data_IF_931597796548
#
_entry.id   IF_931597796548
#
_cell.length_a   1.000
_cell.length_b   1.000
_cell.length_c   1.000
_cell.angle_alpha   90.00
_cell.angle_beta   90.00
_cell.angle_gamma   90.00
#
_symmetry.space_group_name_H-M   'P 1'
#
loop_
_entity.id
_entity.type
_entity.pdbx_description
1 polymer ?
#
# COMPACT_ATOMS: atom_id res chain seq x y z
N UNK A 1 9.97 -14.59 18.96
CA UNK A 1 8.79 -13.71 18.64
C UNK A 1 9.12 -13.12 18.03
N UNK A 2 8.34 -12.95 16.47
CA UNK A 2 9.01 -12.25 15.15
C UNK A 2 8.72 -10.51 15.51
N UNK A 3 9.68 -9.99 15.09
CA UNK A 3 9.86 -8.32 15.47
C UNK A 3 8.86 -7.76 14.82
N UNK A 4 7.61 -7.83 14.14
CA UNK A 4 6.52 -7.48 14.12
C UNK A 4 5.55 -7.38 14.38
N UNK A 5 5.73 -8.89 15.65
CA UNK A 5 4.48 -9.06 16.44
C UNK A 5 5.06 -8.33 17.82
N UNK A 6 6.36 -8.36 18.11
CA UNK A 6 6.87 -7.61 19.17
C UNK A 6 6.45 -6.27 18.99
N UNK A 7 6.40 -5.57 17.68
CA UNK A 7 6.14 -4.04 17.42
C UNK A 7 4.43 -3.90 17.05
N UNK A 8 3.70 -5.09 17.02
CA UNK A 8 1.92 -4.56 17.61
C UNK A 8 1.79 -5.13 18.70
N UNK A 9 1.84 -6.19 19.63
CA UNK A 9 2.32 -5.90 21.05
C UNK A 9 2.13 -4.54 21.73
N UNK A 10 3.95 -3.74 21.56
CA UNK A 10 4.19 -2.55 21.93
C UNK A 10 3.32 -1.90 21.81
N UNK A 11 2.22 -1.98 20.51
CA UNK A 11 1.55 -0.75 20.19
C UNK A 11 0.24 -0.92 21.40
N UNK A 12 -0.29 -2.36 21.52
CA UNK A 12 -1.27 -2.43 22.37
C UNK A 12 -1.02 -2.08 23.58
N UNK A 13 0.16 -2.26 24.04
CA UNK A 13 0.61 -2.27 25.74
C UNK A 13 0.78 -0.29 25.73
N UNK A 14 1.01 0.08 24.85
CA UNK A 14 1.48 1.45 24.92
C UNK A 14 0.07 2.89 25.36
N UNK A 15 -0.93 2.05 24.20
CA UNK A 15 -2.09 2.24 24.32
C UNK A 15 -2.32 2.65 26.19
N UNK A 16 -2.57 1.58 27.36
CA UNK A 16 -2.32 1.80 28.49
C UNK A 16 -1.46 2.62 29.68
N UNK A 17 -0.25 2.97 29.17
CA UNK A 17 0.85 3.33 29.57
C UNK A 17 0.63 4.90 29.34
N UNK A 18 -0.44 5.18 28.91
CA UNK A 18 -0.71 6.79 28.40
C UNK A 18 -1.73 6.88 29.51
N UNK A 19 -2.69 6.62 30.28
CA UNK A 19 -3.29 6.56 30.97
C UNK A 19 -3.06 6.07 33.19
N UNK A 20 -3.17 6.85 33.85
CA UNK A 20 -3.34 6.54 34.91
C UNK A 20 -4.31 5.50 35.56
N UNK A 21 -4.14 4.64 35.96
CA UNK A 21 -4.71 3.61 36.23
C UNK A 21 -4.86 3.69 37.99
N UNK A 22 -5.73 4.24 38.17
CA UNK A 22 -5.98 4.32 39.99
C UNK A 22 -6.79 2.98 40.80
N UNK A 23 -7.72 2.51 39.94
CA UNK A 23 -8.54 1.06 40.23
C UNK A 23 -7.80 0.28 39.93
N UNK A 24 -7.67 -0.73 41.87
CA UNK A 24 -6.45 -2.09 41.93
C UNK A 24 -7.28 -2.67 40.40
N UNK A 25 -8.33 -3.36 40.74
CA UNK A 25 -9.17 -4.18 39.80
C UNK A 25 -8.84 -4.36 38.17
N UNK A 26 -9.26 -2.54 38.05
CA UNK A 26 -8.78 -2.37 36.53
C UNK A 26 -7.41 -2.75 36.40
N UNK A 27 -6.67 -2.22 36.80
CA UNK A 27 -5.20 -2.58 36.82
C UNK A 27 -4.77 -3.99 36.88
N UNK A 28 -5.26 -4.47 37.94
CA UNK A 28 -4.95 -6.39 37.73
C UNK A 28 -5.87 -6.84 36.38
N UNK A 29 -6.67 -6.39 35.77
CA UNK A 29 -7.74 -7.15 34.30
C UNK A 29 -6.62 -6.89 33.62
N UNK A 30 -6.18 -5.69 33.37
CA UNK A 30 -5.27 -4.95 32.57
C UNK A 30 -4.08 -5.72 32.73
N UNK A 31 -3.07 -6.07 33.44
CA UNK A 31 -2.10 -7.12 33.41
C UNK A 31 -2.02 -8.28 33.20
N UNK A 32 -3.60 -9.13 33.58
CA UNK A 32 -4.05 -10.58 33.23
C UNK A 32 -3.97 -10.35 31.94
N UNK A 33 -4.11 -9.56 31.43
CA UNK A 33 -4.68 -9.30 29.71
C UNK A 33 -3.39 -9.09 29.07
N UNK A 34 -2.25 -8.24 29.98
CA UNK A 34 -0.80 -8.13 29.29
C UNK A 34 -0.57 -9.33 29.16
N UNK A 35 -0.55 -10.34 29.93
CA UNK A 35 0.27 -11.51 29.90
C UNK A 35 -0.40 -12.74 28.74
N UNK A 36 -1.65 -12.43 28.82
CA UNK A 36 -2.52 -13.34 27.88
C UNK A 36 -1.94 -13.02 26.62
N UNK A 37 -1.95 -11.75 26.15
CA UNK A 37 -1.96 -11.27 24.94
C UNK A 37 -0.30 -11.48 24.73
N UNK A 38 1.05 -11.65 25.66
CA UNK A 38 2.12 -11.62 25.55
C UNK A 38 2.59 -13.33 25.40
N UNK A 39 1.69 -14.21 25.80
CA UNK A 39 1.78 -15.79 25.95
C UNK A 39 1.35 -16.32 24.48
N UNK A 40 -0.23 -15.55 24.43
CA UNK A 40 -0.36 -15.92 22.45
C UNK A 40 0.60 -15.74 21.61
N UNK A 41 1.05 -14.52 21.69
CA UNK A 41 2.75 -13.77 20.94
C UNK A 41 3.24 -14.73 21.26
N UNK A 42 3.88 -15.04 22.25
CA UNK A 42 4.81 -16.41 22.57
C UNK A 42 5.03 -17.53 21.76
N UNK A 43 3.56 -18.18 21.55
CA UNK A 43 3.07 -19.48 21.00
C UNK A 43 2.45 -19.35 19.67
N UNK A 44 3.15 -18.09 19.20
CA UNK A 44 2.44 -17.69 17.66
C UNK A 44 3.95 -18.03 16.79
N UNK A 45 4.31 -18.85 15.85
CA UNK A 45 5.24 -18.77 14.60
C UNK A 45 5.48 -17.92 14.02
N UNK A 46 4.30 -17.18 12.95
CA UNK A 46 4.48 -15.82 12.34
C UNK A 46 3.07 -15.07 12.60
N UNK A 47 3.04 -13.65 11.82
CA UNK A 47 2.38 -12.76 11.64
C UNK A 47 0.92 -13.18 11.46
N UNK A 48 0.73 -13.71 10.42
CA UNK A 48 -0.54 -14.40 10.18
C UNK A 48 -1.16 -15.23 11.25
N UNK A 49 -0.17 -16.42 11.59
CA UNK A 49 -0.81 -17.13 12.68
C UNK A 49 -1.26 -16.57 14.29
N UNK A 50 -0.58 -15.42 14.64
CA UNK A 50 -0.97 -14.55 15.30
C UNK A 50 -2.12 -13.73 15.18
N UNK A 51 -2.14 -13.06 14.06
CA UNK A 51 -3.21 -12.43 13.63
C UNK A 51 -5.10 -13.32 14.03
N UNK A 52 -4.89 -14.46 13.02
CA UNK A 52 -5.86 -15.27 13.12
C UNK A 52 -6.00 -15.83 14.79
N UNK A 53 -5.01 -16.16 15.29
CA UNK A 53 -5.74 -16.27 17.03
C UNK A 53 -5.73 -14.94 17.96
N UNK A 54 -5.29 -13.61 17.35
CA UNK A 54 -6.17 -13.20 17.82
C UNK A 54 -7.60 -12.66 18.21
N UNK A 55 -7.67 -12.80 16.87
CA UNK A 55 -8.97 -12.75 16.44
C UNK A 55 -9.96 -13.81 16.99
N UNK A 56 -9.68 -14.84 17.14
CA UNK A 56 -10.03 -15.98 17.73
C UNK A 56 -10.36 -16.11 19.40
N UNK A 57 -9.13 -15.33 20.12
CA UNK A 57 -9.08 -15.34 21.41
C UNK A 57 -9.93 -14.66 22.70
N UNK A 58 -10.70 -14.08 21.78
CA UNK A 58 -11.62 -12.72 22.40
C UNK A 58 -10.86 -11.77 23.38
N UNK A 59 -9.17 -11.95 22.81
CA UNK A 59 -8.39 -10.39 23.69
C UNK A 59 -8.58 -9.31 23.22
N UNK A 60 -9.20 -9.25 21.36
CA UNK A 60 -9.37 -7.68 20.96
C UNK A 60 -10.66 -7.23 21.84
N UNK A 61 -11.84 -8.06 21.75
CA UNK A 61 -12.96 -7.31 21.83
C UNK A 61 -12.43 -7.11 23.73
N UNK A 62 -11.58 -7.84 24.34
CA UNK A 62 -11.34 -7.48 25.96
C UNK A 62 -10.38 -6.30 26.21
N UNK A 63 -9.68 -5.87 24.78
CA UNK A 63 -8.62 -4.70 24.89
C UNK A 63 -9.37 -3.29 24.64
N UNK A 64 -10.42 -3.52 23.94
CA UNK A 64 -11.71 -2.50 23.11
C UNK A 64 -12.14 -1.72 24.75
N UNK A 65 -12.83 -3.13 25.75
CA UNK A 65 -13.01 -2.83 26.51
C UNK A 65 -12.55 -2.11 27.22
N UNK A 66 -11.52 -2.79 27.86
CA UNK A 66 -10.55 -2.52 28.94
C UNK A 66 -9.79 -0.86 28.89
N UNK A 67 -9.79 -0.63 27.24
CA UNK A 67 -9.17 1.04 26.75
C UNK A 67 -10.30 2.06 27.51
N UNK A 68 -11.50 1.67 26.82
CA UNK A 68 -12.76 2.39 27.58
C UNK A 68 -13.22 2.36 28.58
N UNK A 69 -12.95 1.94 29.27
CA UNK A 69 -13.07 1.76 30.59
C UNK A 69 -11.87 2.25 31.45
N UNK A 70 -10.34 2.20 31.01
CA UNK A 70 -9.56 2.61 31.58
C UNK A 70 -9.60 4.44 31.05
N UNK A 71 -9.95 4.59 29.91
CA UNK A 71 -10.17 6.18 29.54
C UNK A 71 -11.33 6.75 30.05
N UNK A 72 -12.52 6.35 30.15
CA UNK A 72 -13.80 6.63 31.50
C UNK A 72 -13.67 6.99 32.24
N UNK A 73 -12.71 5.92 32.84
CA UNK A 73 -12.34 6.12 34.73
C UNK A 73 -11.40 7.41 34.73
N UNK A 74 -10.67 7.62 33.72
CA UNK A 74 -9.73 8.68 33.76
C UNK A 74 -10.22 10.66 33.19
N UNK A 75 -11.60 9.74 32.56
CA UNK A 75 -12.53 11.39 32.41
C UNK A 75 -13.34 11.68 33.79
N UNK A 76 -13.80 10.74 34.72
CA UNK A 76 -14.38 10.48 35.59
C UNK A 76 -13.37 11.13 36.76
N UNK A 77 -11.98 11.41 36.78
CA UNK A 77 -11.39 11.43 37.58
C UNK A 77 -11.49 13.66 36.97
N UNK A 78 -11.54 13.76 36.24
CA UNK A 78 -11.61 14.98 36.11
C UNK A 78 -12.83 15.82 36.27
N UNK A 79 -13.90 14.93 37.30
CA UNK A 79 -15.45 15.77 37.72
C UNK A 79 -14.87 15.72 39.15
N UNK A 80 -15.32 17.26 40.12
CA UNK A 80 -15.11 17.23 41.27
C UNK A 80 -15.74 16.41 41.78
N UNK A 81 -15.01 16.40 42.63
CA UNK A 81 -15.68 15.27 44.12
C UNK A 81 -17.37 15.99 44.92
N UNK A 82 -17.70 15.05 44.72
CA UNK A 82 -19.33 15.27 45.20
C UNK A 82 -19.58 16.66 45.91
N UNK A 83 -20.45 17.27 45.60
CA UNK A 83 -21.12 18.41 45.66
C UNK A 83 -22.79 18.03 45.54
N UNK A 84 -22.98 18.02 47.22
CA UNK A 84 -24.14 17.70 47.50
C UNK A 84 -25.33 17.82 46.69
N UNK A 85 -26.41 17.12 46.39
CA UNK A 85 -27.36 17.57 45.47
C UNK A 85 -28.48 18.12 46.06
N UNK A 86 -28.63 19.62 45.81
CA UNK A 86 -29.16 20.59 45.68
C UNK A 86 -28.79 21.90 44.74
N UNK A 87 -28.27 21.86 43.51
CA UNK A 87 -28.31 23.13 42.52
C UNK A 87 -28.22 22.35 41.53
N UNK A 88 -29.10 22.57 40.77
CA UNK A 88 -29.06 22.80 38.93
C UNK A 88 -27.90 23.09 38.65
N UNK A 89 -27.18 22.21 37.84
CA UNK A 89 -25.99 22.79 37.15
C UNK A 89 -26.74 23.78 36.25
N UNK A 90 -26.39 25.12 36.05
CA UNK A 90 -26.77 25.31 35.03
C UNK A 90 -26.56 24.87 33.46
N UNK A 91 -27.12 24.26 32.45
CA UNK A 91 -26.65 24.10 31.41
C UNK A 91 -26.00 24.41 30.86
N UNK A 92 -24.72 24.01 29.92
CA UNK A 92 -23.57 24.78 29.18
C UNK A 92 -24.38 25.33 28.29
N UNK A 93 -23.36 26.73 28.01
CA UNK A 93 -23.27 27.65 26.96
C UNK A 93 -23.37 26.55 25.61
N UNK A 94 -24.51 26.95 24.55
CA UNK A 94 -24.04 26.19 23.04
C UNK A 94 -22.53 26.13 22.97
N UNK A 95 -21.77 27.45 23.50
CA UNK A 95 -20.27 27.49 22.66
C UNK A 95 -19.71 26.76 23.62
N UNK A 96 -19.83 26.19 24.79
CA UNK A 96 -19.10 25.04 25.82
C UNK A 96 -19.63 24.18 25.37
N UNK A 97 -20.51 23.78 24.85
CA UNK A 97 -20.91 22.34 24.11
C UNK A 97 -20.20 21.87 23.17
N UNK A 98 -20.14 23.07 22.00
CA UNK A 98 -19.28 23.02 20.70
C UNK A 98 -17.46 22.88 20.79
N UNK A 99 -17.27 23.69 22.16
CA UNK A 99 -15.68 23.55 22.64
C UNK A 99 -15.35 21.88 22.22
N UNK A 100 -16.17 20.78 22.30
CA UNK A 100 -15.57 19.38 22.77
C UNK A 100 -15.29 19.51 21.39
N UNK A 101 -15.54 19.95 20.14
CA UNK A 101 -15.26 19.43 18.70
C UNK A 101 -13.71 20.66 18.39
N UNK A 102 -13.68 21.43 19.19
CA UNK A 102 -12.22 22.22 18.40
C UNK A 102 -11.18 21.34 18.39
N UNK A 103 -10.37 20.12 19.12
CA UNK A 103 -9.60 19.69 18.79
C UNK A 103 -9.92 19.00 17.02
N UNK A 104 -10.91 18.09 16.85
CA UNK A 104 -10.97 18.08 15.43
C UNK A 104 -10.82 18.79 14.37
N UNK A 105 -11.47 20.25 14.48
CA UNK A 105 -11.02 21.42 14.00
C UNK A 105 -10.04 21.59 13.54
N UNK A 106 -9.11 21.65 14.53
CA UNK A 106 -7.56 22.17 14.61
C UNK A 106 -7.01 20.97 13.66
N UNK A 107 -6.75 19.90 14.15
CA UNK A 107 -6.37 18.90 13.24
C UNK A 107 -6.59 18.89 11.79
N UNK A 108 -8.36 18.88 11.61
CA UNK A 108 -8.30 18.92 10.10
C UNK A 108 -8.00 20.31 9.08
N UNK A 109 -7.73 21.31 10.10
CA UNK A 109 -6.98 22.71 9.62
C UNK A 109 -5.74 22.67 9.49
N UNK A 110 -4.77 22.09 10.37
CA UNK A 110 -3.78 21.97 10.48
C UNK A 110 -3.02 20.84 8.89
N UNK A 111 -3.83 20.13 8.78
CA UNK A 111 -3.82 19.42 7.84
C UNK A 111 -3.43 20.24 6.12
N UNK A 112 -4.16 21.07 6.03
CA UNK A 112 -3.89 22.33 5.07
C UNK A 112 -5.44 21.95 3.42
N UNK A 113 -5.33 20.81 3.39
CA UNK A 113 -5.67 20.41 2.17
C UNK A 113 -7.17 19.84 2.28
N UNK A 114 -7.91 19.67 3.69
CA UNK A 114 -9.35 19.17 4.09
C UNK A 114 -10.39 20.60 4.29
N UNK A 115 -10.35 21.54 3.19
CA UNK A 115 -10.85 22.37 2.79
C UNK A 115 -12.59 21.97 3.09
N UNK A 116 -13.61 21.46 2.63
CA UNK A 116 -14.68 20.63 3.05
C UNK A 116 -15.18 20.70 4.68
N UNK A 117 -14.03 19.54 5.11
CA UNK A 117 -13.70 19.48 6.51
C UNK A 117 -14.06 20.95 7.22
N UNK A 118 -13.22 21.46 6.68
CA UNK A 118 -12.42 22.18 7.95
C UNK A 118 -13.74 23.38 7.53
N UNK A 119 -14.64 23.75 6.62
CA UNK A 119 -15.94 24.28 6.56
C UNK A 119 -16.84 23.61 7.14
N UNK A 120 -17.06 22.69 7.68
CA UNK A 120 -17.89 21.43 8.11
C UNK A 120 -17.94 22.44 9.64
N UNK A 121 -16.80 22.51 10.00
CA UNK A 121 -16.65 22.65 11.67
C UNK A 121 -17.10 24.21 11.54
N UNK A 122 -16.45 24.99 10.91
CA UNK A 122 -16.81 26.87 10.70
C UNK A 122 -18.25 26.40 10.66
N UNK A 123 -18.92 25.68 10.10
CA UNK A 123 -20.80 25.84 9.86
C UNK A 123 -21.17 25.17 11.34
N UNK A 124 -20.42 24.46 11.65
CA UNK A 124 -21.28 23.64 12.91
C UNK A 124 -21.06 24.97 14.15
N UNK A 125 -19.65 25.72 14.20
CA UNK A 125 -19.37 26.57 15.47
C UNK A 125 -20.30 27.87 15.38
N UNK A 126 -20.89 28.46 14.20
CA UNK A 126 -21.45 29.17 13.81
C UNK A 126 -22.86 29.15 14.41
N UNK A 127 -23.80 27.75 14.76
CA UNK A 127 -24.61 27.76 15.55
C UNK A 127 -24.67 28.65 16.79
N UNK A 128 -23.45 28.93 17.60
CA UNK A 128 -23.64 29.45 18.55
C UNK A 128 -23.56 30.85 18.45
N UNK A 129 -23.49 31.33 17.07
CA UNK A 129 -23.96 32.71 17.06
C UNK A 129 -25.12 32.76 16.95
N UNK A 130 -25.86 31.89 16.38
CA UNK A 130 -27.49 32.01 15.78
C UNK A 130 -28.41 31.70 17.59
N UNK A 131 -28.27 30.80 18.54
CA UNK A 131 -28.57 30.66 19.93
C UNK A 131 -27.65 30.07 20.87
N UNK A 132 -27.86 30.68 22.13
CA UNK A 132 -27.57 29.96 23.32
C UNK A 132 -28.60 29.23 23.93
N UNK A 133 -29.69 28.65 23.28
CA UNK A 133 -30.53 27.66 23.80
C UNK A 133 -30.00 26.74 23.26
N UNK A 134 -29.60 25.20 24.46
CA UNK A 134 -29.21 24.30 23.84
C UNK A 134 -30.53 23.24 23.22
N UNK A 135 -31.90 23.37 23.53
CA UNK A 135 -32.50 22.67 23.02
C UNK A 135 -32.94 22.94 21.06
N UNK A 136 -32.78 24.69 20.74
CA UNK A 136 -32.86 24.90 19.43
C UNK A 136 -31.69 24.70 18.61
N UNK A 137 -30.37 24.62 19.60
CA UNK A 137 -29.08 24.53 19.07
C UNK A 137 -29.36 22.96 18.85
N UNK A 138 -29.45 21.91 19.53
CA UNK A 138 -29.91 20.82 19.05
C UNK A 138 -30.53 20.26 18.10
N UNK A 139 -32.04 21.22 17.61
CA UNK A 139 -33.08 21.17 16.71
C UNK A 139 -32.16 21.71 15.39
N UNK A 140 -31.03 22.76 15.23
CA UNK A 140 -30.66 23.22 13.91
C UNK A 140 -29.58 22.45 13.89
N UNK A 141 -28.51 21.75 15.16
CA UNK A 141 -27.68 20.67 14.53
C UNK A 141 -28.28 19.36 14.02
N UNK A 142 -29.36 18.82 13.99
CA UNK A 142 -30.37 17.60 13.59
C UNK A 142 -30.70 18.17 12.07
N UNK A 143 -31.21 19.53 12.09
CA UNK A 143 -32.16 19.40 10.11
C UNK A 143 -30.79 19.95 9.93
N UNK A 144 -29.88 20.32 10.28
CA UNK A 144 -28.94 20.82 8.95
C UNK A 144 -27.76 20.02 9.01
N UNK A 145 -28.31 18.98 10.00
CA UNK A 145 -27.21 17.56 9.43
C UNK A 145 -25.66 17.44 9.79
N UNK A 146 -25.00 18.81 10.61
CA UNK A 146 -23.54 19.21 11.09
C UNK A 146 -22.47 18.05 11.28
N UNK A 147 -22.98 17.33 12.08
CA UNK A 147 -22.16 15.91 12.82
C UNK A 147 -21.62 15.18 11.72
N UNK A 148 -22.84 14.53 10.72
CA UNK A 148 -22.84 13.95 9.60
C UNK A 148 -22.21 15.25 8.60
N UNK A 149 -22.12 16.03 8.04
CA UNK A 149 -21.62 16.75 7.21
C UNK A 149 -19.82 16.85 7.74
N UNK A 150 -19.22 17.11 9.12
CA UNK A 150 -18.09 16.92 9.69
C UNK A 150 -17.85 15.31 9.02
N UNK A 151 -18.14 14.50 9.10
CA UNK A 151 -17.84 13.30 8.96
C UNK A 151 -17.71 12.91 7.15
N UNK A 152 -18.76 13.64 6.40
CA UNK A 152 -18.63 13.07 5.09
C UNK A 152 -17.93 13.99 4.27
N UNK A 153 -17.53 15.57 4.60
CA UNK A 153 -16.97 16.34 4.01
C UNK A 153 -15.47 16.11 4.21
N UNK A 154 -15.09 16.18 5.81
CA UNK A 154 -13.93 15.61 5.65
C UNK A 154 -13.43 14.07 5.10
N UNK A 155 -13.79 13.40 5.46
CA UNK A 155 -13.80 11.72 4.33
C UNK A 155 -13.50 11.66 3.06
N UNK A 156 -14.32 12.89 2.15
CA UNK A 156 -14.53 12.91 0.45
C UNK A 156 -13.20 14.37 0.26
N UNK A 157 -12.31 14.67 1.29
CA UNK A 157 -10.88 15.66 0.98
C UNK A 157 -9.72 14.39 1.14
N UNK A 158 -10.51 13.69 2.53
CA UNK A 158 -9.14 12.81 2.19
C UNK A 158 -9.25 11.85 1.25
N UNK A 159 -10.39 10.90 0.50
CA UNK A 159 -10.44 10.39 -0.37
C UNK A 159 -10.56 10.83 -1.58
N UNK A 160 -10.54 12.29 -1.87
CA UNK A 160 -10.31 12.51 -2.90
C UNK A 160 -8.81 12.75 -3.38
N UNK A 161 -7.97 13.66 -2.54
CA UNK A 161 -6.13 13.33 -2.42
C UNK A 161 -6.06 12.11 -2.72
N UNK A 162 -6.44 10.93 -2.09
CA UNK A 162 -5.80 9.58 -2.31
C UNK A 162 -6.02 9.28 -3.92
N UNK A 163 -7.53 9.41 -4.22
CA UNK A 163 -7.65 9.19 -5.68
C UNK A 163 -7.08 9.93 -7.05
N UNK A 164 -6.48 11.54 -6.75
CA UNK A 164 -5.91 12.04 -7.68
C UNK A 164 -4.38 11.78 -7.38
N UNK A 165 -3.62 11.45 -6.31
CA UNK A 165 -2.12 10.77 -5.87
C UNK A 165 -2.89 9.30 -6.50
N UNK A 166 -3.58 8.42 -7.08
CA UNK A 166 -3.59 7.22 -7.17
C UNK A 166 -3.04 6.86 -9.22
N UNK A 167 -2.49 5.89 -9.16
CA UNK A 167 -2.47 5.35 -10.86
C UNK A 167 -4.03 4.88 -11.33
N UNK A 168 -4.59 5.87 -12.47
CA UNK A 168 -5.33 5.75 -12.78
C UNK A 168 -5.54 4.53 -13.92
N UNK A 169 -4.66 3.91 -14.21
CA UNK A 169 -4.28 2.42 -14.95
C UNK A 169 -5.04 1.60 -13.62
N UNK A 170 -4.67 1.93 -12.39
CA UNK A 170 -4.74 0.84 -11.52
C UNK A 170 -6.46 0.83 -10.96
N UNK A 171 -6.92 -0.18 -12.11
CA UNK A 171 -8.95 0.18 -12.04
C UNK A 171 -9.16 -0.58 -10.83
N UNK A 172 -8.37 -1.70 -10.71
CA UNK A 172 -9.04 -2.71 -9.58
C UNK A 172 -9.17 -2.09 -8.32
N UNK A 173 -8.09 -0.70 -7.75
CA UNK A 173 -8.23 0.04 -6.69
C UNK A 173 -8.96 1.64 -6.38
N UNK A 174 -8.82 1.94 -8.14
CA UNK A 174 -9.18 3.49 -8.42
C UNK A 174 -10.90 3.29 -8.32
N UNK A 175 -11.44 2.25 -9.19
CA UNK A 175 -13.08 1.92 -9.49
C UNK A 175 -13.79 2.04 -8.14
N UNK A 176 -13.19 0.75 -7.19
CA UNK A 176 -13.70 0.59 -6.38
C UNK A 176 -13.70 2.00 -4.97
N UNK A 177 -12.44 2.58 -4.63
CA UNK A 177 -12.65 3.77 -4.04
C UNK A 177 -13.62 4.91 -4.71
N UNK A 178 -13.45 5.07 -6.22
CA UNK A 178 -14.70 6.24 -6.67
C UNK A 178 -15.93 5.50 -6.47
N UNK A 179 -16.15 4.03 -6.56
CA UNK A 179 -17.85 3.78 -5.98
C UNK A 179 -17.96 4.25 -4.21
N UNK A 180 -16.92 4.35 -3.75
CA UNK A 180 -16.99 4.43 -2.05
C UNK A 180 -17.00 5.78 -1.90
N UNK A 181 -16.31 6.72 -2.57
CA UNK A 181 -16.78 8.39 -2.45
C UNK A 181 -17.72 8.94 -3.18
N UNK A 182 -18.68 8.23 -3.83
CA UNK A 182 -19.83 8.41 -4.65
C UNK A 182 -21.14 7.90 -3.86
N UNK A 183 -20.94 6.85 -2.96
CA UNK A 183 -21.70 6.73 -1.88
C UNK A 183 -21.20 8.28 -0.59
N UNK A 184 -20.20 8.40 -0.36
CA UNK A 184 -20.45 9.84 0.54
C UNK A 184 -21.44 10.84 -0.12
N UNK A 185 -21.21 11.03 -1.24
CA UNK A 185 -21.50 11.89 -2.12
C UNK A 185 -23.61 12.36 -2.04
N UNK A 186 -23.44 10.85 -2.34
CA UNK A 186 -24.93 10.78 -2.40
C UNK A 186 -26.28 10.56 -1.25
N UNK A 187 -24.97 9.96 0.16
CA UNK A 187 -25.73 9.43 1.20
C UNK A 187 -26.12 11.04 1.87
N UNK A 188 -27.16 11.09 2.72
CA UNK A 188 -27.93 12.15 3.48
C UNK A 188 -27.40 11.96 4.58
N UNK A 189 -27.11 10.69 5.37
CA UNK A 189 -26.90 10.13 6.73
C UNK A 189 -25.96 9.21 6.84
N UNK A 190 -25.43 8.78 8.46
CA UNK A 190 -24.55 8.25 8.32
C UNK A 190 -25.45 6.47 8.20
N UNK A 191 -26.69 6.07 8.97
CA UNK A 191 -27.38 5.21 8.47
C UNK A 191 -27.52 4.53 7.21
N UNK A 192 -27.90 5.75 6.37
CA UNK A 192 -28.10 5.36 4.63
C UNK A 192 -26.90 5.44 3.86
N UNK A 193 -25.86 5.93 4.67
CA UNK A 193 -24.07 5.27 3.90
C UNK A 193 -23.32 4.20 4.12
N UNK A 194 -23.92 3.64 5.45
CA UNK A 194 -23.79 2.25 6.27
C UNK A 194 -24.30 1.40 4.92
N UNK A 195 -25.67 1.50 4.99
CA UNK A 195 -26.57 0.33 4.17
C UNK A 195 -25.38 0.74 2.97
N UNK A 196 -25.34 1.48 2.53
CA UNK A 196 -24.72 1.89 0.45
C UNK A 196 -23.58 1.09 0.29
N UNK A 197 -22.62 1.58 1.70
CA UNK A 197 -21.39 0.89 1.71
C UNK A 197 -21.51 -0.86 1.77
N UNK A 198 -22.13 -1.14 2.73
CA UNK A 198 -22.33 -2.89 2.65
C UNK A 198 -23.08 -3.23 1.47
N UNK A 199 -23.72 -2.75 0.56
CA UNK A 199 -24.30 -3.27 -0.41
C UNK A 199 -23.62 -2.90 -1.58
N UNK A 200 -22.74 -2.05 -1.58
CA UNK A 200 -21.15 -1.93 -2.44
C UNK A 200 -20.40 -2.98 -2.04
N UNK A 201 -20.10 -3.55 -1.34
CA UNK A 201 -18.91 -4.14 -0.53
C UNK A 201 -18.89 -5.34 -1.64
N UNK A 202 -19.69 -6.42 -2.35
CA UNK A 202 -19.72 -7.31 -3.17
C UNK A 202 -19.32 -6.81 -4.41
N UNK A 203 -19.27 -5.54 -4.60
CA UNK A 203 -19.62 -4.87 -6.48
C UNK A 203 -17.87 -4.72 -5.81
N UNK A 204 -17.17 -3.64 -5.14
CA UNK A 204 -16.18 -3.47 -4.71
C UNK A 204 -15.19 -5.02 -4.62
N UNK A 205 -15.66 -5.88 -4.10
CA UNK A 205 -14.66 -7.27 -4.26
C UNK A 205 -14.85 -8.04 -5.47
N UNK A 206 -16.03 -8.10 -6.43
CA UNK A 206 -15.53 -8.18 -7.51
C UNK A 206 -15.02 -7.93 -8.37
N UNK A 207 -15.04 -6.25 -8.45
CA UNK A 207 -13.92 -5.47 -9.23
C UNK A 207 -12.42 -5.99 -8.66
N UNK A 208 -12.11 -5.59 -7.89
CA UNK A 208 -10.84 -6.02 -7.20
C UNK A 208 -10.05 -7.54 -7.18
N UNK A 209 -10.81 -8.57 -7.52
CA UNK A 209 -11.07 -9.70 -7.04
C UNK A 209 -10.73 -10.38 -9.36
N UNK A 210 -11.96 -9.60 -10.23
CA UNK A 210 -11.59 -9.62 -11.77
C UNK A 210 -9.98 -8.69 -12.16
N UNK A 211 -10.04 -7.22 -11.54
CA UNK A 211 -8.79 -6.79 -11.96
C UNK A 211 -7.14 -8.03 -11.67
N UNK A 212 -7.50 -8.12 -10.19
CA UNK A 212 -6.17 -8.30 -9.76
C UNK A 212 -5.94 -10.52 -10.82
N UNK A 213 -7.53 -11.00 -11.14
CA UNK A 213 -7.23 -12.06 -11.90
C UNK A 213 -6.39 -11.57 -13.65
N UNK A 214 -6.88 -10.63 -14.05
CA UNK A 214 -6.71 -10.22 -14.79
C UNK A 214 -5.34 -9.68 -15.41
N UNK A 215 -4.64 -9.18 -13.97
CA UNK A 215 -3.24 -8.18 -14.17
C UNK A 215 -2.02 -9.60 -13.61
N UNK A 216 -2.83 -10.62 -13.15
CA UNK A 216 -1.86 -11.73 -12.75
C UNK A 216 -1.98 -13.11 -14.12
N UNK A 217 -2.97 -12.60 -14.44
CA UNK A 217 -2.70 -13.77 -16.16
C UNK A 217 -1.98 -13.13 -17.19
N UNK A 218 -2.17 -11.69 -17.48
CA UNK A 218 -1.44 -10.62 -18.07
C UNK A 218 0.29 -10.96 -17.85
N UNK A 219 0.65 -11.09 -16.66
CA UNK A 219 1.96 -11.39 -15.94
C UNK A 219 2.50 -12.66 -16.93
N UNK A 220 1.18 -13.50 -15.97
CA UNK A 220 2.16 -14.78 -16.41
C UNK A 220 2.01 -15.26 -17.91
N UNK A 221 1.17 -14.86 -18.56
CA UNK A 221 1.31 -14.78 -20.03
C UNK A 221 2.83 -14.47 -20.69
N UNK A 222 2.95 -13.44 -20.30
CA UNK A 222 4.00 -12.82 -20.37
C UNK A 222 5.40 -13.11 -20.27
N UNK A 223 5.65 -13.79 -19.00
CA UNK A 223 6.73 -14.19 -18.56
C UNK A 223 6.95 -16.33 -19.32
N UNK A 224 5.57 -16.56 -19.71
CA UNK A 224 5.14 -17.83 -20.49
C UNK A 224 6.06 -17.50 -22.12
N UNK A 225 5.40 -16.08 -22.28
CA UNK A 225 5.68 -15.85 -24.11
C UNK A 225 7.28 -15.31 -24.29
N UNK A 226 7.47 -14.91 -22.94
CA UNK A 226 9.35 -14.54 -23.47
C UNK A 226 10.04 -15.70 -22.59
N UNK A 227 9.61 -16.95 -22.31
CA UNK A 227 10.46 -17.66 -21.92
C UNK A 227 10.18 -18.80 -22.93
N UNK A 228 9.28 -18.42 -24.19
CA UNK A 228 9.23 -18.89 -25.44
C UNK A 228 10.27 -18.56 -26.24
N UNK A 229 10.40 -17.13 -26.21
CA UNK A 229 11.21 -16.53 -27.32
C UNK A 229 12.84 -16.48 -26.91
N UNK A 230 12.81 -16.83 -25.74
CA UNK A 230 14.47 -17.06 -24.79
C UNK A 230 14.69 -18.40 -25.82
N UNK A 231 13.94 -19.19 -25.55
CA UNK A 231 13.96 -21.06 -25.71
C UNK A 231 14.37 -20.61 -27.43
N UNK A 232 13.32 -20.19 -27.79
CA UNK A 232 13.71 -20.15 -29.74
C UNK A 232 14.38 -19.27 -30.22
N UNK A 233 15.36 -18.18 -29.77
CA UNK A 233 16.63 -17.51 -29.64
C UNK A 233 17.56 -18.52 -29.74
N UNK A 234 17.56 -19.27 -28.07
CA UNK A 234 18.87 -20.48 -27.64
C UNK A 234 18.54 -21.91 -29.74
N UNK A 235 17.82 -21.83 -29.69
CA UNK A 235 17.85 -22.90 -30.65
C UNK A 235 17.97 -22.33 -31.83
N UNK A 236 17.82 -21.26 -32.68
CA UNK A 236 18.27 -20.44 -33.52
C UNK A 236 19.64 -19.78 -33.82
N UNK A 237 20.34 -19.56 -32.73
CA UNK A 237 21.42 -19.18 -32.60
C UNK A 237 22.75 -20.02 -32.11
N UNK A 238 21.83 -21.38 -31.75
CA UNK A 238 22.77 -23.16 -32.10
C UNK A 238 24.42 -22.69 -31.37
N UNK A 239 24.16 -22.05 -30.01
CA UNK A 239 25.62 -21.99 -29.42
C UNK A 239 25.98 -23.54 -29.00
N UNK A 240 25.33 -23.70 -28.84
CA UNK A 240 26.18 -25.15 -28.55
C UNK A 240 24.47 -26.37 -28.33
N UNK A 241 25.13 -27.81 -28.71
CA UNK A 241 23.75 -29.02 -28.47
C UNK A 241 23.41 -29.05 -27.46
N UNK A 242 23.85 -28.65 -26.34
CA UNK A 242 22.90 -28.51 -25.09
C UNK A 242 22.27 -27.28 -24.86
N UNK A 243 22.92 -26.61 -25.33
CA UNK A 243 22.06 -25.56 -24.80
C UNK A 243 20.85 -25.14 -26.04
N UNK A 244 21.21 -25.39 -27.31
CA UNK A 244 19.95 -26.07 -28.24
C UNK A 244 18.70 -26.98 -27.83
N UNK A 245 19.31 -28.08 -27.23
CA UNK A 245 18.28 -29.02 -26.47
C UNK A 245 17.58 -28.50 -25.65
N UNK A 246 18.16 -27.90 -24.44
CA UNK A 246 17.41 -27.26 -23.65
C UNK A 246 16.29 -25.85 -24.35
N UNK A 247 16.99 -25.22 -25.18
CA UNK A 247 15.49 -24.91 -26.06
C UNK A 247 14.62 -25.30 -26.13
N UNK A 248 15.42 -26.24 -27.25
CA UNK A 248 13.76 -27.37 -27.63
C UNK A 248 12.49 -27.62 -27.34
N UNK A 249 13.36 -28.36 -25.83
CA UNK A 249 12.50 -28.67 -24.79
C UNK A 249 11.78 -27.07 -23.98
N UNK A 250 12.43 -26.12 -23.96
CA UNK A 250 11.61 -24.80 -23.17
C UNK A 250 10.63 -24.43 -24.40
N UNK A 251 10.41 -24.89 -25.51
CA UNK A 251 9.91 -24.12 -26.58
C UNK A 251 8.97 -25.19 -26.60
N UNK A 252 8.80 -26.50 -26.38
CA UNK A 252 7.23 -27.15 -26.19
C UNK A 252 6.47 -26.76 -24.92
N UNK A 253 7.68 -27.05 -23.93
CA UNK A 253 6.69 -26.60 -22.61
C UNK A 253 6.20 -25.59 -22.39
N UNK A 254 6.77 -24.34 -22.70
CA UNK A 254 6.22 -23.12 -22.99
C UNK A 254 5.01 -22.79 -23.87
N UNK A 255 5.17 -23.46 -24.88
CA UNK A 255 3.66 -24.00 -26.11
C UNK A 255 2.75 -24.37 -25.52
N UNK A 256 2.82 -25.17 -24.73
CA UNK A 256 1.71 -26.15 -24.25
C UNK A 256 1.33 -25.46 -23.09
N UNK A 257 1.97 -24.66 -22.21
CA UNK A 257 1.53 -23.88 -20.94
C UNK A 257 0.39 -22.64 -21.32
N UNK A 258 1.17 -21.83 -22.38
CA UNK A 258 1.05 -20.62 -23.18
C UNK A 258 -0.84 -21.69 -23.71
N UNK A 259 -1.03 -21.99 -24.40
CA UNK A 259 -1.93 -23.18 -25.03
C UNK A 259 -3.12 -23.26 -24.28
N UNK A 260 -2.44 -23.84 -22.63
CA UNK A 260 -3.26 -24.60 -21.92
C UNK A 260 -3.90 -23.08 -20.82
N UNK A 261 -3.05 -22.01 -20.92
CA UNK A 261 -3.43 -20.65 -20.32
C UNK A 261 -4.79 -20.45 -20.83
N UNK A 262 -4.70 -19.59 -22.30
CA UNK A 262 -5.35 -19.28 -23.06
C UNK A 262 -6.74 -19.62 -23.78
N UNK A 263 -6.51 -20.95 -23.55
CA UNK A 263 -7.54 -22.33 -23.73
C UNK A 263 -8.32 -21.71 -21.94
N UNK A 264 -7.96 -22.03 -20.86
CA UNK A 264 -8.27 -21.47 -19.87
C UNK A 264 -8.69 -20.31 -19.40
N UNK A 265 -8.26 -19.27 -19.86
CA UNK A 265 -8.62 -17.99 -19.65
C UNK A 265 -9.86 -17.75 -20.66
N UNK A 266 -10.44 -18.17 -21.76
CA UNK A 266 -11.06 -17.93 -22.42
C UNK A 266 -12.80 -19.01 -21.99
N UNK A 267 -12.34 -20.04 -21.23
CA UNK A 267 -13.37 -20.92 -20.88
C UNK A 267 -13.66 -20.65 -19.43
N UNK A 268 -13.12 -19.83 -18.86
CA UNK A 268 -13.54 -19.60 -17.41
C UNK A 268 -14.00 -18.06 -17.00
N UNK A 269 -12.83 -16.94 -17.80
CA UNK A 269 -13.01 -15.68 -17.83
C UNK A 269 -14.12 -15.14 -18.96
N UNK A 270 -13.75 -15.84 -20.52
CA UNK A 270 -14.22 -14.95 -21.50
C UNK A 270 -13.51 -14.08 -21.39
N UNK A 271 -12.26 -14.38 -21.54
CA UNK A 271 -10.76 -13.69 -21.82
C UNK A 271 -10.27 -13.85 -22.85
N UNK A 272 -9.85 -13.02 -23.90
CA UNK A 272 -8.89 -13.39 -24.94
C UNK A 272 -7.24 -12.29 -24.96
N UNK A 273 -6.34 -12.68 -25.29
CA UNK A 273 -5.03 -12.13 -25.37
C UNK A 273 -5.51 -10.57 -25.82
N UNK A 274 -6.39 -10.35 -26.60
CA UNK A 274 -6.83 -9.01 -26.91
C UNK A 274 -7.80 -8.39 -26.34
N UNK A 275 -8.43 -8.88 -25.07
CA UNK A 275 -9.14 -8.41 -23.83
C UNK A 275 -7.78 -7.92 -22.94
N UNK A 276 -6.99 -8.28 -23.01
CA UNK A 276 -5.55 -8.11 -22.16
C UNK A 276 -4.77 -6.94 -22.53
N UNK A 277 -4.99 -6.60 -23.78
CA UNK A 277 -4.42 -5.94 -24.52
C UNK A 277 -5.60 -4.41 -25.32
N UNK A 278 -6.73 -4.24 -24.55
CA UNK A 278 -7.62 -3.40 -24.50
C UNK A 278 -7.30 -2.71 -23.16
N UNK A 279 -7.14 -3.64 -22.10
CA UNK A 279 -7.41 -2.61 -20.56
C UNK A 279 -5.38 -2.30 -20.85
N UNK A 280 -5.17 -0.88 -20.75
CA UNK A 280 -4.25 -0.08 -20.04
C UNK A 280 -3.60 -0.64 -19.12
N UNK A 281 -4.17 -1.15 -17.87
CA UNK A 281 -3.80 -1.83 -16.48
C UNK A 281 -3.19 -2.93 -17.15
N UNK A 282 -3.50 -3.67 -17.97
CA UNK A 282 -3.07 -4.79 -17.88
C UNK A 282 -2.21 -5.20 -19.11
N UNK A 283 -1.47 -4.09 -19.73
CA UNK A 283 -0.91 -4.07 -21.19
C UNK A 283 0.22 -3.78 -20.40
N UNK A 284 0.84 -3.03 -19.45
CA UNK A 284 1.87 -3.03 -18.89
C UNK A 284 2.68 -4.35 -17.98
N UNK A 285 1.91 -4.89 -17.84
CA UNK A 285 2.24 -6.12 -17.19
C UNK A 285 2.89 -7.15 -17.88
N UNK A 286 2.24 -6.89 -19.40
CA UNK A 286 2.60 -7.92 -20.94
C UNK A 286 4.01 -7.39 -21.02
N UNK A 287 4.42 -6.33 -21.13
CA UNK A 287 5.76 -5.88 -21.18
C UNK A 287 7.24 -6.40 -20.46
N UNK A 288 6.98 -7.75 -19.86
CA UNK A 288 7.67 -8.26 -18.98
C UNK A 288 8.01 -8.10 -17.46
N UNK A 289 7.73 -8.66 -17.04
CA UNK A 289 7.47 -8.94 -14.97
C UNK A 289 9.65 -9.25 -14.39
N UNK A 290 10.39 -8.99 -15.31
CA UNK A 290 11.64 -9.33 -15.08
C UNK A 290 12.25 -7.46 -14.16
N UNK A 291 11.48 -6.74 -14.07
CA UNK A 291 11.99 -5.47 -14.16
C UNK A 291 11.23 -4.48 -12.77
N UNK A 292 11.03 -5.10 -11.73
CA UNK A 292 10.06 -5.06 -10.68
C UNK A 292 10.62 -4.87 -8.73
N UNK A 293 10.61 -3.71 -8.33
CA UNK A 293 10.78 -4.01 -6.82
C UNK A 293 9.95 -4.54 -5.75
N UNK A 294 9.22 -4.05 -4.86
CA UNK A 294 8.59 -4.34 -3.86
C UNK A 294 7.27 -3.61 -3.86
N UNK A 295 6.89 -3.02 -4.80
CA UNK A 295 5.92 -2.60 -5.27
C UNK A 295 5.11 -3.06 -6.78
N UNK A 296 6.22 -3.58 -7.53
CA UNK A 296 6.10 -3.58 -8.58
C UNK A 296 7.22 -3.16 -9.48
N UNK A 297 8.03 -2.48 -9.58
CA UNK A 297 8.60 -1.37 -9.89
C UNK A 297 10.15 -1.12 -9.96
N UNK A 298 10.66 -1.66 -11.03
CA UNK A 298 12.30 -1.05 -11.33
C UNK A 298 12.10 -0.81 -12.99
N UNK A 299 12.05 0.90 -13.38
CA UNK A 299 12.36 1.08 -14.83
C UNK A 299 13.69 -0.02 -15.45
N UNK A 300 13.19 -0.61 -16.63
CA UNK A 300 14.49 -0.90 -17.39
C UNK A 300 13.36 -1.41 -18.66
N UNK A 301 13.18 -0.41 -19.34
CA UNK A 301 12.93 -0.36 -20.62
C UNK A 301 11.75 -1.65 -21.43
N UNK A 302 10.11 -1.19 -21.10
CA UNK A 302 9.43 -1.90 -21.08
C UNK A 302 9.47 -1.22 -22.68
N UNK A 303 9.02 -2.14 -23.80
CA UNK A 303 9.13 -2.03 -25.37
C UNK A 303 7.73 -2.26 -26.01
N UNK A 304 6.46 -1.33 -25.68
CA UNK A 304 5.89 -1.54 -27.13
C UNK A 304 5.54 -2.33 -28.19
N UNK A 305 6.81 -2.34 -28.78
CA UNK A 305 7.17 -3.19 -30.37
C UNK A 305 7.12 -4.66 -29.48
N UNK A 306 7.10 -5.20 -28.63
CA UNK A 306 7.02 -6.59 -28.26
C UNK A 306 5.52 -7.05 -28.46
N UNK A 307 4.57 -5.88 -27.50
CA UNK A 307 3.19 -6.65 -27.86
C UNK A 307 2.90 -7.60 -29.61
N UNK A 308 3.74 -6.63 -30.68
CA UNK A 308 3.89 -7.08 -32.00
C UNK A 308 4.64 -8.44 -32.23
N UNK A 309 5.65 -8.36 -31.46
CA UNK A 309 6.30 -10.08 -31.14
C UNK A 309 5.73 -11.08 -30.99
N UNK A 310 4.74 -11.15 -29.88
CA UNK A 310 3.56 -11.97 -28.95
C UNK A 310 2.82 -12.08 -29.97
N UNK A 311 1.81 -11.14 -30.72
CA UNK A 311 1.50 -11.62 -31.31
C UNK A 311 1.46 -12.00 -32.28
N UNK A 312 2.73 -11.63 -33.53
CA UNK A 312 3.56 -12.89 -34.31
C UNK A 312 3.53 -14.50 -33.59
N UNK A 313 3.87 -14.79 -32.20
CA UNK A 313 4.34 -15.89 -31.58
C UNK A 313 3.00 -16.64 -31.99
N UNK A 314 1.95 -16.21 -30.51
CA UNK A 314 0.77 -16.69 -31.02
C UNK A 314 0.15 -16.91 -32.06
N UNK A 315 0.15 -16.48 -33.39
CA UNK A 315 -0.44 -16.46 -34.72
C UNK A 315 0.17 -17.13 -35.04
N UNK A 316 1.77 -17.27 -36.08
CA UNK A 316 2.27 -18.22 -36.52
C UNK A 316 3.24 -19.21 -36.25
N UNK A 317 3.10 -19.41 -34.74
CA UNK A 317 3.75 -20.16 -34.23
C UNK A 317 3.33 -21.10 -32.84
N UNK A 318 2.95 -20.23 -31.55
CA UNK A 318 2.54 -21.43 -30.59
C UNK A 318 1.33 -21.63 -30.70
N UNK A 319 0.06 -21.08 -31.40
CA UNK A 319 -1.55 -21.51 -31.94
C UNK A 319 -1.77 -22.25 -33.02
N UNK A 320 -0.46 -22.59 -33.98
CA UNK A 320 -0.85 -23.28 -35.25
C UNK A 320 -0.82 -24.36 -34.75
N UNK A 321 -1.14 -25.45 -35.62
CA UNK A 321 -0.85 -26.71 -36.02
C UNK A 321 0.39 -27.78 -36.92
N UNK A 322 1.59 -26.37 -36.41
CA UNK A 322 2.72 -26.64 -36.92
C UNK A 322 3.46 -27.24 -35.69
N UNK A 323 4.56 -28.22 -36.43
CA UNK A 323 5.60 -28.90 -35.79
C UNK A 323 6.21 -28.16 -35.12
N UNK A 324 7.24 -28.66 -34.15
CA UNK A 324 8.37 -27.82 -33.72
C UNK A 324 9.77 -27.73 -35.15
N UNK A 325 9.54 -28.72 -35.54
CA UNK A 325 10.40 -28.41 -37.09
C UNK A 325 10.01 -27.30 -37.69
N UNK A 326 9.25 -27.55 -38.05
CA UNK A 326 8.54 -26.41 -39.01
C UNK A 326 8.57 -24.84 -38.73
N UNK A 327 8.26 -25.16 -37.35
CA UNK A 327 8.88 -23.76 -36.62
C UNK A 327 10.32 -23.00 -36.30
N UNK A 328 11.37 -24.12 -36.26
CA UNK A 328 12.80 -23.80 -35.49
C UNK A 328 13.24 -23.66 -36.74
N UNK A 329 12.65 -23.14 -38.26
CA UNK A 329 13.56 -23.02 -39.54
C UNK A 329 13.08 -21.02 -39.75
N UNK A 330 11.62 -21.37 -39.20
CA UNK A 330 11.28 -19.41 -39.62
C UNK A 330 12.07 -18.81 -38.31
N UNK A 331 12.75 -17.56 -39.14
CA UNK A 331 13.58 -16.39 -38.16
C UNK A 331 12.85 -15.68 -37.72
N UNK A 332 13.53 -15.35 -36.13
CA UNK A 332 12.50 -14.83 -35.09
C UNK A 332 12.25 -13.71 -35.14
N UNK A 333 11.62 -13.32 -34.88
CA UNK A 333 11.42 -12.12 -34.62
C UNK A 333 12.00 -11.31 -34.09
N UNK A 334 11.87 -9.79 -34.26
CA UNK A 334 13.34 -9.07 -33.20
C UNK A 334 12.67 -8.48 -31.89
N UNK A 335 12.78 -9.73 -30.75
CA UNK A 335 12.34 -9.21 -29.46
C UNK A 335 13.10 -7.80 -29.02
N UNK A 336 12.87 -6.89 -28.25
CA UNK A 336 13.51 -6.19 -27.68
C UNK A 336 13.33 -5.83 -26.02
N UNK A 337 15.12 -6.47 -25.96
CA UNK A 337 15.11 -6.42 -23.98
C UNK A 337 16.21 -6.04 -24.18
N UNK A 338 16.26 -5.21 -22.78
CA UNK A 338 17.58 -4.27 -22.51
C UNK A 338 17.80 -5.21 -20.69
N UNK A 339 18.57 -5.24 -20.41
CA UNK A 339 19.72 -6.13 -19.05
C UNK A 339 19.96 -4.91 -18.20
N UNK A 340 19.34 -4.23 -17.63
CA UNK A 340 20.29 -3.20 -16.47
C UNK A 340 20.89 -3.92 -15.47
N UNK A 341 21.71 -4.17 -16.10
CA UNK A 341 23.23 -4.78 -14.41
C UNK A 341 22.65 -3.73 -13.24
N UNK A 342 22.99 -3.46 -11.91
CA UNK A 342 23.03 -3.26 -10.99
C UNK A 342 23.83 -2.13 -10.61
N UNK A 343 24.69 -1.47 -11.79
CA UNK A 343 25.55 -0.78 -11.56
C UNK A 343 24.98 0.37 -12.79
N UNK A 344 24.97 1.59 -12.55
CA UNK A 344 24.16 2.57 -13.17
C UNK A 344 25.85 2.80 -13.88
N UNK A 345 25.85 2.46 -15.01
CA UNK A 345 26.30 2.77 -16.71
C UNK A 345 25.79 3.38 -17.57
N UNK A 346 26.86 4.56 -17.78
CA UNK A 346 26.65 4.72 -19.35
C UNK A 346 25.70 4.06 -20.16
N UNK A 347 25.69 2.67 -20.81
CA UNK A 347 24.96 1.93 -20.97
C UNK A 347 23.43 1.77 -20.88
N UNK A 348 23.85 1.83 -19.22
CA UNK A 348 21.70 2.02 -18.78
C UNK A 348 21.33 3.58 -18.82
N UNK A 349 21.82 3.99 -18.42
CA UNK A 349 21.75 5.50 -19.46
C UNK A 349 21.44 6.20 -20.45
N UNK A 350 21.80 5.18 -21.48
CA UNK A 350 21.56 5.36 -23.12
C UNK A 350 20.16 4.62 -23.28
N UNK A 351 20.24 3.31 -22.68
CA UNK A 351 19.40 2.38 -22.60
C UNK A 351 18.13 2.81 -22.28
N UNK A 352 17.94 3.46 -21.13
CA UNK A 352 16.69 4.15 -20.26
C UNK A 352 16.18 5.42 -21.72
N UNK A 353 17.47 5.87 -21.99
CA UNK A 353 16.95 7.12 -22.84
C UNK A 353 15.99 6.64 -23.82
N UNK A 354 16.54 5.80 -24.46
CA UNK A 354 16.19 5.15 -25.37
C UNK A 354 14.57 4.39 -25.14
N UNK A 355 14.61 3.98 -23.88
CA UNK A 355 13.05 3.55 -23.35
C UNK A 355 12.26 4.51 -23.72
N UNK A 356 12.73 5.51 -23.02
CA UNK A 356 11.59 6.62 -22.73
C UNK A 356 11.37 7.36 -23.81
N UNK A 357 12.12 7.59 -24.78
CA UNK A 357 11.55 7.92 -26.55
C UNK A 357 9.98 7.07 -26.71
N UNK A 358 10.65 5.61 -26.74
CA UNK A 358 9.62 4.50 -27.05
C UNK A 358 8.60 4.49 -26.55
N UNK A 359 8.55 5.18 -25.01
CA UNK A 359 7.33 4.74 -24.06
C UNK A 359 6.48 6.13 -23.82
N UNK A 360 7.14 6.95 -24.34
CA UNK A 360 6.61 7.90 -24.67
C UNK A 360 4.88 8.12 -25.16
N UNK A 361 4.59 7.14 -26.05
CA UNK A 361 2.72 7.51 -26.03
C UNK A 361 2.36 6.46 -25.20
N UNK A 362 3.16 5.54 -24.26
CA UNK A 362 1.55 4.38 -23.11
C UNK A 362 1.12 5.19 -22.46
N UNK A 363 -0.07 5.34 -22.30
CA UNK A 363 -0.69 5.96 -20.93
C UNK A 363 0.40 6.03 -19.82
N UNK A 364 0.77 4.59 -19.33
CA UNK A 364 1.39 4.65 -17.90
C UNK A 364 2.33 5.43 -17.81
N UNK A 365 3.10 5.70 -18.92
CA UNK A 365 4.51 6.54 -18.66
C UNK A 365 4.12 7.92 -18.72
N UNK A 366 3.39 8.71 -19.23
CA UNK A 366 2.42 9.98 -19.61
C UNK A 366 1.87 10.06 -18.10
N UNK A 367 1.19 9.30 -17.41
CA UNK A 367 0.42 9.12 -16.35
C UNK A 367 1.89 9.38 -15.03
N UNK A 368 2.71 8.89 -14.65
CA UNK A 368 3.49 8.43 -14.16
C UNK A 368 4.53 9.64 -14.09
N UNK A 369 4.49 10.68 -14.96
CA UNK A 369 5.11 12.04 -14.80
C UNK A 369 4.12 13.20 -14.55
N UNK A 370 3.03 12.80 -14.39
CA UNK A 370 2.23 13.43 -13.76
C UNK A 370 1.89 13.21 -12.52
N UNK A 371 2.02 12.25 -11.90
CA UNK A 371 1.86 11.59 -10.67
C UNK A 371 3.10 12.36 -9.25
N UNK A 372 3.93 12.18 -10.37
CA UNK A 372 5.15 12.72 -9.59
C UNK A 372 4.91 14.41 -8.92
N UNK A 373 4.37 15.36 -10.10
CA UNK A 373 4.42 16.40 -9.96
C UNK A 373 2.99 16.34 -8.62
N UNK A 374 1.90 15.80 -9.02
CA UNK A 374 0.58 15.99 -7.56
C UNK A 374 1.32 14.95 -7.14
N UNK A 375 2.07 14.33 -6.00
CA UNK A 375 2.61 13.50 -4.66
C UNK A 375 3.52 14.70 -4.10
N UNK A 376 4.24 15.18 -4.99
CA UNK A 376 5.35 16.49 -4.43
C UNK A 376 4.10 18.01 -3.71
N UNK A 377 3.16 18.00 -4.49
CA UNK A 377 1.96 19.15 -4.13
C UNK A 377 1.30 18.51 -2.65
N UNK A 378 1.06 17.63 -2.16
CA UNK A 378 0.23 16.99 -0.95
C UNK A 378 1.45 16.62 0.35
N UNK A 379 2.85 16.76 -0.39
CA UNK A 379 3.77 15.79 0.42
C UNK A 379 3.79 17.41 1.95
N UNK A 380 3.81 16.48 3.25
CA UNK A 380 3.94 17.74 4.11
C UNK A 380 4.81 18.60 3.76
N UNK A 381 5.13 20.19 3.94
CA UNK A 381 5.76 21.16 3.48
C UNK A 381 6.36 20.86 4.62
N UNK A 382 7.80 20.23 4.95
CA UNK A 382 9.06 20.73 6.21
C UNK A 382 9.08 21.62 6.40
N UNK A 383 8.24 21.85 7.84
CA UNK A 383 9.05 23.22 8.55
C UNK A 383 9.93 24.04 8.28
N UNK A 384 10.07 24.78 8.10
CA UNK A 384 11.68 25.64 7.67
C UNK A 384 12.54 25.40 9.04
N UNK A 385 13.49 24.53 9.27
CA UNK A 385 14.48 24.04 9.99
C UNK A 385 14.63 25.83 10.59
N UNK A 386 14.26 26.30 11.70
CA UNK A 386 14.82 27.06 12.35
C UNK A 386 16.54 27.14 12.57
N UNK A 387 17.57 28.03 11.61
CA UNK A 387 18.31 27.81 11.55
C UNK A 387 18.90 28.18 13.16
N UNK A 388 19.85 27.13 13.87
CA UNK A 388 20.05 27.34 15.23
C UNK A 388 21.33 29.17 14.22
N UNK A 389 21.45 29.45 14.63
CA UNK A 389 22.30 30.90 14.54
C UNK A 389 23.23 30.21 15.40
N UNK A 390 24.71 30.06 15.00
CA UNK A 390 25.71 29.65 15.33
C UNK A 390 26.22 31.09 16.10
N UNK A 391 26.17 31.91 17.18
CA UNK A 391 26.73 32.52 18.12
C UNK A 391 27.77 32.34 18.79
N UNK A 392 28.95 32.60 18.63
CA UNK A 392 29.99 32.62 19.41
C UNK A 392 30.08 32.73 20.59
N UNK A 393 30.44 31.95 21.45
CA UNK A 393 30.71 33.31 22.90
C UNK A 393 30.54 32.27 23.94
N UNK A 394 31.93 31.95 24.47
CA UNK A 394 32.56 31.80 25.89
C UNK A 394 32.12 30.96 26.95
N UNK A 395 33.01 30.33 27.32
CA UNK A 395 33.16 29.32 28.65
C UNK A 395 32.30 29.14 29.98
N UNK A 396 33.11 28.20 30.40
CA UNK A 396 32.90 27.41 31.44
C UNK A 396 31.09 26.38 32.17
N UNK A 397 31.64 25.40 32.35
CA UNK A 397 32.55 24.26 33.10
C UNK A 397 31.99 23.13 33.58
N UNK A 398 32.40 22.40 33.81
CA UNK A 398 32.20 20.82 34.49
C UNK A 398 30.54 20.46 34.19
N UNK A 399 30.94 19.06 33.36
CA UNK A 399 30.87 17.91 34.50
C UNK A 399 30.36 16.78 33.50
N UNK A 400 31.21 15.77 32.63
CA UNK A 400 30.57 14.77 32.03
C UNK A 400 31.29 13.40 32.74
N UNK A 401 30.28 12.55 33.00
CA UNK A 401 30.27 11.16 33.53
C UNK A 401 29.96 10.37 32.50
N UNK A 402 31.36 9.47 32.10
CA UNK A 402 31.51 8.50 30.70
C UNK A 402 30.32 7.35 30.84
N UNK A 403 30.09 6.35 29.78
CA UNK A 403 30.39 5.23 29.59
C UNK A 403 31.08 5.36 28.12
N UNK A 404 31.64 3.52 28.03
CA UNK A 404 32.77 3.17 27.74
C UNK A 404 32.21 2.83 26.23
N UNK A 405 33.14 2.17 25.27
CA UNK A 405 33.37 2.26 24.15
C UNK A 405 33.11 0.78 23.45
N UNK A 406 32.64 0.71 22.14
CA UNK A 406 32.58 -0.48 21.31
C UNK A 406 34.06 -0.98 20.48
N UNK A 407 34.34 -1.89 21.14
CA UNK A 407 35.29 -2.65 20.57
C UNK A 407 35.60 -3.31 19.87
N UNK A 408 36.43 -2.83 18.21
CA UNK A 408 36.95 -3.60 17.01
C UNK A 408 38.34 -3.92 17.88
N UNK A 409 38.60 -5.31 17.47
CA UNK A 409 39.86 -6.13 17.34
C UNK A 409 39.43 -7.55 16.07
N UNK A 410 39.99 -7.56 15.10
CA UNK A 410 41.26 -7.51 14.85
C UNK A 410 41.22 -8.04 12.94
N UNK A 411 42.21 -7.88 12.33
CA UNK A 411 42.35 -8.20 10.84
C UNK A 411 43.28 -9.56 11.22
N UNK A 412 43.82 -10.21 10.75
CA UNK A 412 45.05 -10.73 10.33
C UNK A 412 44.98 -11.28 8.66
N UNK A 413 46.03 -11.12 7.51
CA UNK A 413 45.71 -11.72 6.26
C UNK A 413 47.09 -12.69 6.16
N UNK A 414 46.66 -13.54 5.21
CA UNK A 414 48.00 -14.12 4.44
C UNK A 414 48.03 -13.75 2.81
N UNK A 415 48.90 -13.62 2.28
CA UNK A 415 49.36 -13.76 0.79
C UNK A 415 49.39 -15.46 0.49
N UNK A 416 49.40 -15.55 -1.16
CA UNK A 416 50.18 -16.35 -1.66
C UNK A 416 49.08 -17.46 -2.65
N UNK A 417 49.07 -16.80 -4.08
CA UNK A 417 50.33 -17.46 -4.99
C UNK A 417 49.85 -18.94 -5.77
N UNK A 418 49.37 -19.04 -7.07
CA UNK A 418 48.63 -19.66 -7.56
C UNK A 418 48.80 -21.02 -7.48
N UNK A 419 48.48 -21.55 -8.62
CA UNK A 419 48.93 -22.99 -9.57
C UNK A 419 47.81 -23.36 -10.50
N UNK A 420 47.91 -23.38 -11.60
CA UNK A 420 47.41 -24.64 -12.43
C UNK A 420 47.64 -26.08 -12.05
N UNK A 421 46.78 -27.37 -12.72
CA UNK A 421 46.72 -28.37 -12.87
C UNK A 421 46.81 -29.03 -11.72
N UNK A 422 45.66 -30.48 -12.19
CA UNK A 422 45.75 -31.80 -12.64
C UNK A 422 44.71 -32.28 -12.32
N UNK A 423 44.00 -32.97 -13.99
CA UNK A 423 43.34 -34.09 -13.97
C UNK A 423 43.66 -35.43 -13.00
N UNK A 424 42.91 -36.16 -12.07
CA UNK A 424 42.95 -37.67 -13.01
C UNK A 424 42.21 -38.28 -11.64
N UNK A 425 41.05 -39.15 -12.26
CA UNK A 425 40.68 -40.17 -11.62
C UNK A 425 40.14 -40.69 -10.28
N UNK A 426 39.08 -41.04 -9.92
CA UNK A 426 38.24 -41.99 -10.16
C UNK A 426 36.52 -41.66 -10.23
#
# INVERSE_FOLDING_TARGET
MDPIIQSMITGYLSAFDAYEIKNDATKAQVEQWKQELTALANSTGDVGAFNTKFMESGLQERYMSLVTQVAMASMQQSAPAEQEASAVQPLPSVKQFLAQYEMGYQEVKKAGYRKRGEKAYEDLFAVADRTDDMLQAQIILEEERHLWKIVAEDSLDIYETIYEAMDPLYRMVTEPLKLHMDAYKESSGDEELTYKLEKLEDEKLRIRTEGGVQVQLAGQLAVFLLGYFKARIMVWEWESDKSASSGYAGMVSNRASIRRMLENMKALFGLTWQDLLKDESTKIWMLSPRNVDAFGRIKAAMVPGNFEVYADLLENEILTDKTMEEIIFRKPPKYMSFVLNAGHDRYAERAEKIAEELNKDIAYFKYMSQLSDVADAYAPKKQPEKKKENGLGGMFGQEAPKAAPAQQKGAESGKGGGWLKRMKLR
#
